data_IF_580123928814
#
_entry.id   IF_580123928814
#
_cell.length_a   1.000
_cell.length_b   1.000
_cell.length_c   1.000
_cell.angle_alpha   90.00
_cell.angle_beta   90.00
_cell.angle_gamma   90.00
#
_symmetry.space_group_name_H-M   'P 1'
#
loop_
_entity.id
_entity.type
_entity.pdbx_description
1 polymer ?
#
# COMPACT_ATOMS: atom_id res chain seq x y z
N UNK A 1 -24.37 20.77 6.12
CA UNK A 1 -23.75 20.00 6.04
C UNK A 1 -24.05 18.53 5.34
N UNK A 2 -23.78 18.20 4.12
CA UNK A 2 -25.02 17.14 3.81
C UNK A 2 -24.22 15.55 3.46
N UNK A 3 -24.67 14.42 3.64
CA UNK A 3 -24.34 13.12 3.14
C UNK A 3 -24.77 12.50 1.98
N UNK A 4 -24.16 12.25 1.17
CA UNK A 4 -23.88 11.51 -0.06
C UNK A 4 -22.67 11.04 -0.65
N UNK A 5 -23.19 10.49 -1.50
CA UNK A 5 -21.94 9.30 -2.30
C UNK A 5 -20.84 10.58 -2.64
N UNK A 6 -19.47 10.31 -2.95
CA UNK A 6 -18.46 10.63 -3.22
C UNK A 6 -18.71 10.58 -4.87
N UNK A 7 -18.48 12.23 -5.70
CA UNK A 7 -18.38 11.71 -6.85
C UNK A 7 -17.02 12.68 -7.42
N UNK A 8 -16.41 12.45 -8.93
CA UNK A 8 -15.09 12.98 -9.27
C UNK A 8 -15.14 14.70 -9.23
N UNK A 9 -15.67 15.07 -9.18
CA UNK A 9 -15.87 17.08 -8.86
C UNK A 9 -15.63 17.09 -7.35
N UNK A 10 -15.57 15.99 -6.62
CA UNK A 10 -14.77 16.09 -5.02
C UNK A 10 -13.86 15.84 -4.72
N UNK A 11 -12.97 15.50 -6.16
CA UNK A 11 -11.31 15.21 -5.68
C UNK A 11 -10.87 16.27 -5.43
N UNK A 12 -10.64 17.32 -5.99
CA UNK A 12 -10.09 18.74 -5.00
C UNK A 12 -10.22 18.86 -3.70
N UNK A 13 -11.73 18.34 -3.48
CA UNK A 13 -12.06 19.23 -1.91
C UNK A 13 -11.33 17.91 -1.02
N UNK A 14 -11.35 16.35 -1.44
CA UNK A 14 -10.89 15.25 -0.98
C UNK A 14 -9.09 15.47 -0.94
N UNK A 15 -8.96 15.68 -2.13
CA UNK A 15 -7.60 16.24 -1.51
C UNK A 15 -6.82 16.94 -0.35
N UNK A 16 -7.57 18.16 -0.89
CA UNK A 16 -7.41 19.41 0.64
C UNK A 16 -7.57 18.29 1.67
N UNK A 17 -8.70 17.79 1.91
CA UNK A 17 -8.93 17.28 3.69
C UNK A 17 -8.10 16.15 3.89
N UNK A 18 -6.79 15.20 2.60
CA UNK A 18 -6.22 14.57 3.17
C UNK A 18 -4.72 15.15 3.66
N UNK A 19 -4.67 16.45 2.31
CA UNK A 19 -3.31 17.36 2.62
C UNK A 19 -3.35 17.83 4.06
N UNK A 20 -4.58 18.40 4.49
CA UNK A 20 -4.61 19.10 5.64
C UNK A 20 -4.73 18.03 6.77
N UNK A 21 -4.94 16.70 6.85
CA UNK A 21 -4.65 15.74 7.40
C UNK A 21 -3.57 15.16 8.06
N UNK A 22 -2.57 15.12 6.95
CA UNK A 22 -1.30 14.72 6.98
C UNK A 22 -0.77 15.74 7.64
N UNK A 23 -0.64 17.53 7.46
CA UNK A 23 0.06 18.43 8.03
C UNK A 23 -0.60 18.43 9.48
N UNK A 24 -1.36 17.61 10.19
CA UNK A 24 -1.81 17.32 11.41
C UNK A 24 -1.35 16.37 12.10
N UNK A 25 -1.48 15.08 11.35
CA UNK A 25 -1.07 14.10 11.85
C UNK A 25 0.13 13.47 11.36
N UNK A 26 0.69 13.50 10.77
CA UNK A 26 2.28 13.12 9.97
C UNK A 26 2.20 11.41 9.73
N UNK A 27 0.76 11.42 9.24
CA UNK A 27 0.53 9.47 8.85
C UNK A 27 1.24 9.48 7.82
N UNK A 28 1.92 10.30 7.14
CA UNK A 28 2.71 9.35 5.83
C UNK A 28 1.75 8.87 4.78
N UNK A 29 0.67 10.01 4.58
CA UNK A 29 -0.38 9.59 3.41
C UNK A 29 -0.11 10.81 2.92
N UNK A 30 0.10 10.97 1.73
CA UNK A 30 0.70 11.71 0.57
C UNK A 30 -0.05 11.26 -0.61
N UNK A 31 -0.93 11.92 -1.40
CA UNK A 31 -1.63 11.85 -2.68
C UNK A 31 -1.34 13.31 -3.36
N UNK A 32 -2.02 12.80 -3.98
CA UNK A 32 -2.28 14.37 -5.71
C UNK A 32 -4.00 13.86 -6.11
N UNK A 33 -4.72 14.49 -7.03
CA UNK A 33 -5.63 14.78 -7.64
C UNK A 33 -5.76 13.74 -8.68
N UNK A 34 -4.59 13.22 -8.95
CA UNK A 34 -4.02 12.23 -10.20
C UNK A 34 -4.16 10.67 -9.46
N UNK A 35 -3.85 10.25 -8.52
CA UNK A 35 -4.02 9.79 -7.40
C UNK A 35 -5.29 8.69 -6.83
N UNK A 36 -5.81 10.20 -6.38
CA UNK A 36 -7.20 10.00 -5.76
C UNK A 36 -8.46 9.79 -7.21
N UNK A 37 -8.60 10.13 -8.16
CA UNK A 37 -8.95 9.94 -9.52
C UNK A 37 -9.07 8.27 -9.47
N UNK A 38 -7.69 8.07 -9.73
CA UNK A 38 -7.60 6.58 -10.00
C UNK A 38 -7.97 5.64 -8.78
N UNK A 39 -8.68 5.69 -7.77
CA UNK A 39 -8.98 4.92 -6.76
C UNK A 39 -10.48 5.05 -7.27
N UNK A 40 -10.74 5.71 -8.22
CA UNK A 40 -12.48 6.03 -8.74
C UNK A 40 -12.53 4.65 -9.78
N UNK A 41 -11.68 4.24 -10.41
CA UNK A 41 -11.72 3.34 -11.60
C UNK A 41 -11.07 1.97 -10.74
N UNK A 42 -10.88 1.69 -9.20
CA UNK A 42 -10.81 0.54 -8.72
C UNK A 42 -12.05 -0.25 -9.18
N UNK A 43 -11.77 -1.79 -9.23
CA UNK A 43 -12.40 -2.61 -10.25
C UNK A 43 -13.23 -3.40 -8.25
N UNK A 44 -14.56 -3.09 -8.94
CA UNK A 44 -15.34 -3.54 -7.76
C UNK A 44 -15.59 -2.44 -7.17
N UNK A 45 -15.54 -0.93 -7.34
CA UNK A 45 -15.67 -0.46 -6.55
C UNK A 45 -17.10 0.39 -7.26
N UNK A 46 -18.40 0.62 -6.62
CA UNK A 46 -19.35 1.62 -6.96
C UNK A 46 -19.57 2.68 -6.02
N UNK A 47 -18.73 3.82 -6.96
CA UNK A 47 -19.17 5.15 -6.26
C UNK A 47 -20.27 5.73 -5.51
N UNK A 48 -20.85 5.52 -6.22
CA UNK A 48 -22.32 5.68 -5.76
C UNK A 48 -23.22 4.93 -4.52
N UNK A 49 -22.73 3.79 -3.82
CA UNK A 49 -22.84 3.19 -3.33
C UNK A 49 -21.78 2.80 -2.01
N UNK A 50 -20.63 2.71 -2.43
CA UNK A 50 -19.25 1.97 -1.66
C UNK A 50 -18.36 3.28 -1.35
N UNK A 51 -18.99 4.52 -1.20
CA UNK A 51 -18.27 5.93 -0.69
C UNK A 51 -19.20 7.28 0.10
N UNK A 52 -18.79 7.45 1.13
CA UNK A 52 -19.87 8.88 1.72
C UNK A 52 -18.84 9.97 1.96
N UNK A 53 -19.18 11.23 1.91
CA UNK A 53 -18.72 12.22 1.79
C UNK A 53 -19.59 13.06 3.05
N UNK A 54 -19.13 13.60 4.10
CA UNK A 54 -19.94 14.70 5.05
C UNK A 54 -19.51 16.17 4.05
N UNK A 55 -20.54 16.66 2.81
CA UNK A 55 -20.32 17.47 2.29
C UNK A 55 -21.17 18.41 3.01
N UNK A 56 -19.77 19.92 2.87
CA UNK A 56 -20.17 21.51 3.23
C UNK A 56 -20.76 22.29 2.42
N UNK A 57 -21.67 23.22 2.43
CA UNK A 57 -22.15 24.32 1.86
C UNK A 57 -21.52 24.94 0.73
N UNK A 58 -19.90 24.90 1.18
CA UNK A 58 -19.18 25.63 0.40
C UNK A 58 -18.42 24.60 -0.80
N UNK A 59 -18.71 23.48 -0.47
CA UNK A 59 -18.47 22.54 -1.47
C UNK A 59 -16.96 21.87 -1.02
N UNK A 60 -16.72 22.25 0.33
CA UNK A 60 -15.45 21.33 1.46
C UNK A 60 -15.97 20.17 1.49
N UNK A 61 -15.38 19.05 2.11
CA UNK A 61 -15.46 17.58 2.68
C UNK A 61 -15.30 17.85 4.39
N UNK A 62 -15.81 17.89 5.15
CA UNK A 62 -15.66 18.39 6.61
C UNK A 62 -15.70 15.94 6.69
N UNK A 63 -15.46 15.28 5.95
CA UNK A 63 -15.14 13.70 5.95
C UNK A 63 -15.44 13.10 4.89
N UNK A 64 -15.05 11.63 5.01
CA UNK A 64 -15.32 10.67 4.15
C UNK A 64 -15.07 9.53 4.47
N UNK A 65 -15.82 8.51 3.73
CA UNK A 65 -15.67 6.93 4.07
C UNK A 65 -15.66 6.09 2.52
N UNK A 66 -15.15 4.93 2.69
CA UNK A 66 -14.76 4.06 1.05
C UNK A 66 -14.78 2.75 1.72
N UNK A 67 -15.23 1.85 1.42
CA UNK A 67 -15.39 0.59 1.52
C UNK A 67 -14.79 0.35 -0.21
N UNK A 68 -13.77 -0.88 -0.15
CA UNK A 68 -13.56 -1.44 -1.41
C UNK A 68 -13.04 -3.00 -0.99
N UNK A 69 -13.38 -4.20 -1.80
CA UNK A 69 -13.12 -5.44 -1.70
C UNK A 69 -11.44 -5.38 -2.12
N UNK A 70 -11.02 -6.54 -1.66
CA UNK A 70 -9.88 -6.78 -2.69
C UNK A 70 -10.54 -7.70 -3.41
N UNK A 71 -9.28 -7.36 -4.80
CA UNK A 71 -9.60 -7.87 -5.83
C UNK A 71 -10.21 -9.47 -6.30
N UNK A 72 -9.13 -10.24 -5.21
CA UNK A 72 -9.55 -12.03 -5.25
C UNK A 72 -9.91 -12.33 -3.82
N UNK A 73 -10.30 -13.26 -3.63
CA UNK A 73 -10.23 -13.91 -2.45
C UNK A 73 -9.83 -15.45 -2.40
N UNK A 74 -9.07 -15.91 -1.73
CA UNK A 74 -8.94 -17.86 -1.45
C UNK A 74 -10.02 -18.50 -0.09
N UNK A 75 -9.65 -17.90 0.98
CA UNK A 75 -10.28 -18.52 2.20
C UNK A 75 -11.13 -17.73 2.83
N UNK A 76 -10.66 -16.11 2.42
CA UNK A 76 -11.29 -15.36 3.52
C UNK A 76 -11.06 -14.01 2.58
N UNK A 77 -12.63 -13.44 2.23
CA UNK A 77 -12.83 -12.36 1.82
C UNK A 77 -12.40 -10.71 2.16
N UNK A 78 -11.18 -9.80 1.57
CA UNK A 78 -10.63 -8.84 2.48
C UNK A 78 -11.88 -7.63 1.94
N UNK A 79 -11.72 -6.77 2.98
CA UNK A 79 -12.50 -5.62 2.59
C UNK A 79 -11.67 -4.57 3.51
N UNK A 80 -11.75 -3.41 2.88
CA UNK A 80 -10.58 -2.53 2.99
C UNK A 80 -11.85 -1.05 3.44
N UNK A 81 -11.44 -0.52 4.38
CA UNK A 81 -11.68 0.90 4.77
C UNK A 81 -10.58 1.79 4.87
N UNK A 82 -11.11 2.84 4.08
CA UNK A 82 -10.53 4.13 3.71
C UNK A 82 -11.37 5.25 4.36
N UNK A 83 -10.97 6.25 4.70
CA UNK A 83 -11.33 7.43 5.26
C UNK A 83 -10.70 8.21 6.19
N UNK A 84 -11.25 9.36 6.23
CA UNK A 84 -11.09 10.83 7.13
C UNK A 84 -11.67 11.80 8.16
N UNK A 85 -11.87 12.18 8.60
CA UNK A 85 -12.04 13.50 9.59
C UNK A 85 -11.28 14.63 9.25
N UNK A 86 -11.72 16.12 8.69
CA UNK A 86 -10.53 17.20 8.77
C UNK A 86 -10.65 17.28 10.04
N UNK A 87 -9.39 18.24 10.36
CA UNK A 87 -8.72 18.09 11.67
C UNK A 87 -9.55 18.79 12.50
N UNK A 88 -10.38 20.24 11.77
CA UNK A 88 -10.80 21.06 12.96
C UNK A 88 -12.21 20.75 12.99
N UNK A 89 -12.64 19.09 12.37
CA UNK A 89 -14.16 18.63 12.35
C UNK A 89 -14.34 18.01 13.93
N UNK A 90 -12.72 17.27 13.50
CA UNK A 90 -12.72 16.38 14.68
C UNK A 90 -13.50 16.20 16.25
N UNK A 91 -13.74 15.74 17.17
CA UNK A 91 -14.25 15.47 18.16
C UNK A 91 -16.08 16.09 18.17
N UNK A 92 -16.67 15.83 16.85
CA UNK A 92 -17.76 16.36 16.72
C UNK A 92 -18.48 14.76 16.11
N UNK A 93 -17.99 13.68 16.64
CA UNK A 93 -19.11 12.56 16.27
C UNK A 93 -19.01 11.96 14.80
N UNK A 94 -17.91 13.04 13.62
CA UNK A 94 -18.53 12.86 12.48
C UNK A 94 -17.72 11.38 12.20
N UNK A 95 -16.11 11.39 12.65
CA UNK A 95 -15.64 9.59 12.43
C UNK A 95 -16.78 8.60 12.80
N UNK A 96 -17.11 8.27 14.02
CA UNK A 96 -17.91 7.08 14.52
C UNK A 96 -18.82 7.38 13.33
N UNK A 97 -19.75 7.95 12.73
CA UNK A 97 -20.50 7.82 11.89
C UNK A 97 -20.40 7.54 10.43
N UNK A 98 -19.33 7.48 10.05
CA UNK A 98 -18.70 7.18 9.05
C UNK A 98 -18.06 6.05 9.03
N UNK A 99 -17.40 5.59 10.34
CA UNK A 99 -16.99 3.84 10.47
C UNK A 99 -18.00 3.23 10.73
N UNK A 100 -19.14 3.27 11.27
CA UNK A 100 -20.74 2.85 11.35
C UNK A 100 -21.28 2.23 9.78
N UNK A 101 -21.53 3.10 9.15
CA UNK A 101 -21.27 3.65 7.77
C UNK A 101 -20.90 2.52 6.80
N UNK A 102 -19.25 2.28 7.03
CA UNK A 102 -18.29 1.99 6.30
C UNK A 102 -18.75 0.26 6.64
N UNK A 103 -19.11 -0.22 8.43
CA UNK A 103 -18.93 -1.32 8.91
C UNK A 103 -20.71 -2.07 8.10
N UNK A 104 -21.26 -0.97 8.12
CA UNK A 104 -23.05 -1.37 7.81
C UNK A 104 -22.79 -1.83 6.14
N UNK A 105 -21.93 -0.91 5.07
CA UNK A 105 -21.96 -1.23 3.89
C UNK A 105 -20.62 -2.19 3.44
N UNK A 106 -19.63 -2.46 4.31
CA UNK A 106 -18.81 -4.01 4.15
C UNK A 106 -19.10 -5.09 4.16
N UNK A 107 -20.29 -5.31 5.54
CA UNK A 107 -21.19 -6.11 5.78
C UNK A 107 -22.38 -6.28 4.98
N UNK A 108 -22.87 -5.15 4.31
CA UNK A 108 -23.78 -5.67 2.91
C UNK A 108 -22.86 -6.19 1.44
N UNK A 109 -21.63 -5.87 0.96
CA UNK A 109 -20.90 -6.23 0.16
C UNK A 109 -20.12 -7.37 0.94
N UNK A 110 -19.98 -7.90 1.52
CA UNK A 110 -19.67 -9.19 1.94
C UNK A 110 -20.83 -10.63 1.47
N UNK A 111 -22.10 -9.73 1.90
CA UNK A 111 -23.12 -10.58 1.15
C UNK A 111 -23.65 -11.07 0.02
N UNK A 112 -23.24 -9.21 -0.64
CA UNK A 112 -23.27 -9.74 -2.53
C UNK A 112 -22.21 -10.02 -2.94
N UNK A 113 -20.95 -10.27 -2.65
CA UNK A 113 -19.58 -10.63 -3.29
C UNK A 113 -19.45 -12.55 -3.34
N UNK A 114 -19.39 -12.52 -1.77
CA UNK A 114 -19.03 -13.93 -1.07
C UNK A 114 -19.24 -14.52 -0.24
N UNK A 115 -20.67 -14.35 0.69
CA UNK A 115 -21.50 -14.63 1.55
C UNK A 115 -20.89 -15.98 2.05
N UNK A 116 -20.54 -16.85 1.52
CA UNK A 116 -20.36 -18.16 2.17
C UNK A 116 -18.80 -18.05 2.34
N UNK A 117 -17.82 -17.42 2.12
CA UNK A 117 -16.76 -17.29 2.68
C UNK A 117 -16.64 -16.40 4.27
N UNK A 118 -16.02 -16.91 4.90
CA UNK A 118 -15.63 -15.45 6.08
C UNK A 118 -15.08 -13.73 5.56
N UNK A 119 -15.19 -13.25 6.21
CA UNK A 119 -14.67 -11.95 5.94
C UNK A 119 -13.79 -11.04 7.04
N UNK A 120 -12.78 -10.70 6.73
CA UNK A 120 -12.11 -9.45 6.98
C UNK A 120 -12.07 -7.99 6.87
N UNK A 121 -12.96 -7.24 7.62
CA UNK A 121 -13.04 -5.83 7.26
C UNK A 121 -11.91 -5.17 8.08
N UNK A 122 -10.95 -4.57 6.83
CA UNK A 122 -9.69 -3.79 7.76
C UNK A 122 -9.39 -2.37 7.41
N UNK A 123 -9.07 -1.89 8.53
CA UNK A 123 -8.85 -0.60 8.36
C UNK A 123 -7.52 -0.24 8.77
N UNK A 124 -6.62 0.32 8.26
CA UNK A 124 -4.94 0.62 8.59
C UNK A 124 -4.62 2.08 9.67
N UNK A 125 -3.90 2.03 10.00
CA UNK A 125 -3.21 3.33 11.10
C UNK A 125 -1.85 3.29 11.24
N UNK A 126 -1.06 4.51 11.81
CA UNK A 126 -0.13 4.54 12.24
C UNK A 126 0.26 3.97 14.05
N UNK A 127 0.94 3.05 14.24
CA UNK A 127 0.23 2.34 15.83
C UNK A 127 0.90 3.04 16.79
N UNK A 128 -0.40 3.66 16.95
CA UNK A 128 0.19 5.17 18.64
C UNK A 128 -1.03 4.85 19.22
N UNK A 129 -1.46 5.44 20.63
CA UNK A 129 -2.77 5.64 21.08
C UNK A 129 -3.02 6.62 20.85
N UNK A 130 -4.82 7.06 19.64
CA UNK A 130 -4.83 8.01 19.56
C UNK A 130 -6.11 8.02 19.36
N UNK A 131 -7.32 8.79 18.83
CA UNK A 131 -8.74 8.60 18.69
C UNK A 131 -9.37 7.96 18.05
N UNK A 132 -8.42 7.54 16.39
CA UNK A 132 -8.94 6.35 15.94
C UNK A 132 -8.64 5.05 16.00
N UNK A 133 -7.75 4.69 16.58
CA UNK A 133 -7.14 3.43 16.98
C UNK A 133 -8.51 3.22 18.82
N UNK A 134 -8.57 3.98 19.55
CA UNK A 134 -9.85 4.21 20.41
C UNK A 134 -11.10 3.97 19.62
N UNK A 135 -11.32 4.36 19.17
CA UNK A 135 -12.57 4.29 17.54
C UNK A 135 -12.82 3.09 17.26
N UNK A 136 -11.64 2.44 16.64
CA UNK A 136 -11.60 1.35 15.93
C UNK A 136 -11.85 0.29 16.80
N UNK A 137 -11.79 0.51 18.33
CA UNK A 137 -11.58 -0.81 19.11
C UNK A 137 -12.89 -0.98 19.43
N UNK A 138 -13.49 0.43 19.87
CA UNK A 138 -15.13 0.24 20.48
C UNK A 138 -15.85 -0.21 19.22
N UNK A 139 -15.52 -0.04 17.85
CA UNK A 139 -16.24 -0.71 17.44
C UNK A 139 -15.90 -2.59 17.23
N UNK A 140 -15.28 -2.83 17.31
CA UNK A 140 -15.18 -4.69 17.67
C UNK A 140 -13.35 -4.91 16.88
N UNK A 141 -13.12 -3.84 16.02
CA UNK A 141 -11.63 -4.25 15.46
C UNK A 141 -10.50 -4.58 16.47
N UNK A 142 -9.62 -5.78 16.17
CA UNK A 142 -8.16 -6.00 16.82
C UNK A 142 -7.06 -5.84 16.06
N UNK A 143 -6.00 -5.58 16.85
CA UNK A 143 -4.75 -5.07 15.80
C UNK A 143 -4.13 -6.74 15.54
N UNK A 144 -4.28 -6.64 13.94
CA UNK A 144 -4.25 -8.12 13.07
C UNK A 144 -2.62 -8.06 12.76
N UNK A 145 -1.87 -6.96 12.30
CA UNK A 145 -0.84 -7.19 11.64
C UNK A 145 0.24 -5.89 11.91
N UNK A 146 1.50 -5.71 11.67
CA UNK A 146 2.01 -4.41 11.77
C UNK A 146 3.14 -4.83 10.70
N UNK A 147 3.29 -3.14 10.35
CA UNK A 147 4.56 -2.88 8.96
C UNK A 147 5.49 -1.88 9.83
N UNK A 148 6.56 -1.75 8.79
CA UNK A 148 7.31 -0.98 9.32
C UNK A 148 7.50 -0.26 7.54
N UNK A 149 7.45 0.83 8.19
CA UNK A 149 7.92 2.21 6.90
C UNK A 149 9.26 2.17 7.36
N UNK A 150 10.30 2.04 6.81
CA UNK A 150 11.62 2.24 6.51
C UNK A 150 12.20 2.86 5.70
N UNK A 151 13.23 3.77 6.10
CA UNK A 151 13.95 5.09 5.63
C UNK A 151 15.27 4.61 5.16
N UNK A 152 15.80 5.27 4.34
CA UNK A 152 17.41 5.05 4.02
C UNK A 152 18.00 6.43 3.76
N UNK A 153 18.59 7.38 4.20
CA UNK A 153 19.64 8.46 3.93
C UNK A 153 20.48 7.70 2.50
N UNK A 154 19.99 8.17 1.37
CA UNK A 154 21.34 7.81 0.05
C UNK A 154 22.51 8.70 0.44
N UNK A 155 22.24 9.62 0.85
CA UNK A 155 23.88 10.59 1.14
C UNK A 155 25.28 9.77 2.02
N UNK A 156 24.26 8.92 3.06
CA UNK A 156 24.99 7.95 3.90
C UNK A 156 25.92 6.78 3.17
N UNK A 157 27.01 6.39 3.37
CA UNK A 157 27.92 5.27 3.17
C UNK A 157 26.85 4.10 2.26
N UNK A 158 26.63 3.79 1.26
CA UNK A 158 26.03 2.81 0.68
C UNK A 158 26.79 1.19 1.22
N UNK A 159 26.26 0.34 0.91
CA UNK A 159 26.99 -0.86 1.41
C UNK A 159 27.66 -1.11 -0.08
N UNK A 160 28.87 -1.97 -0.09
CA UNK A 160 29.04 -2.67 -1.67
C UNK A 160 28.01 -3.73 -2.54
N UNK A 161 28.07 -3.23 -3.15
CA UNK A 161 27.30 -4.29 -4.37
C UNK A 161 28.07 -5.72 -4.09
N UNK A 162 27.22 -6.41 -3.01
CA UNK A 162 28.12 -7.72 -3.60
C UNK A 162 27.07 -8.57 -4.66
N UNK A 163 28.30 -9.29 -5.89
CA UNK A 163 27.61 -9.88 -6.97
C UNK A 163 26.71 -10.98 -6.63
N UNK A 164 25.55 -10.93 -7.20
CA UNK A 164 24.72 -12.45 -7.13
C UNK A 164 25.51 -13.28 -6.97
N UNK A 165 25.59 -14.82 -5.81
CA UNK A 165 26.19 -15.79 -6.75
C UNK A 165 24.78 -16.82 -7.72
N UNK A 166 25.84 -16.69 -8.80
CA UNK A 166 24.78 -16.81 -10.25
C UNK A 166 24.12 -16.15 -10.89
N UNK A 167 23.03 -16.00 -12.06
CA UNK A 167 22.73 -14.83 -12.62
C UNK A 167 23.63 -13.64 -13.10
N UNK A 168 23.02 -12.84 -13.99
CA UNK A 168 23.07 -11.49 -13.98
C UNK A 168 22.24 -10.57 -13.73
N UNK A 169 22.19 -9.02 -13.20
CA UNK A 169 21.50 -8.21 -13.34
C UNK A 169 20.85 -7.57 -14.44
N UNK A 170 20.34 -7.32 -14.72
CA UNK A 170 19.17 -6.48 -16.07
C UNK A 170 18.37 -5.38 -15.02
N UNK A 171 18.24 -4.60 -16.14
CA UNK A 171 17.10 -3.38 -16.05
C UNK A 171 15.72 -4.11 -16.06
N UNK A 172 14.64 -3.55 -15.60
CA UNK A 172 13.44 -3.82 -16.03
C UNK A 172 12.93 -3.41 -17.54
N UNK A 173 12.43 -3.99 -18.30
CA UNK A 173 11.77 -3.98 -20.26
C UNK A 173 10.34 -4.37 -20.38
N UNK A 174 9.73 -3.88 -20.61
CA UNK A 174 8.38 -4.87 -20.95
C UNK A 174 8.27 -6.21 -21.12
N UNK A 175 9.23 -6.89 -22.24
CA UNK A 175 9.56 -8.05 -22.45
C UNK A 175 9.68 -9.03 -21.00
N UNK A 176 9.79 -8.73 -20.12
CA UNK A 176 10.34 -9.06 -18.64
C UNK A 176 8.81 -9.14 -17.96
N UNK A 177 7.64 -8.71 -18.34
CA UNK A 177 6.78 -8.07 -17.57
C UNK A 177 6.11 -9.70 -17.03
N UNK A 178 5.89 -10.55 -17.85
CA UNK A 178 5.25 -11.79 -17.81
C UNK A 178 5.95 -12.87 -16.54
N UNK A 179 7.66 -12.65 -16.90
CA UNK A 179 8.44 -13.47 -16.44
C UNK A 179 8.60 -12.79 -14.75
N UNK A 180 8.17 -12.07 -14.43
CA UNK A 180 8.45 -10.64 -13.27
C UNK A 180 6.88 -10.87 -12.11
N UNK A 181 5.44 -11.03 -13.22
CA UNK A 181 4.57 -11.82 -12.77
C UNK A 181 4.31 -12.37 -12.28
N UNK A 182 5.03 -13.80 -12.74
CA UNK A 182 5.17 -15.18 -12.49
C UNK A 182 6.29 -15.24 -11.06
N UNK A 183 7.35 -14.74 -11.10
CA UNK A 183 7.91 -14.22 -10.06
C UNK A 183 7.33 -14.13 -8.79
N UNK A 184 6.86 -12.89 -8.99
CA UNK A 184 5.88 -12.14 -8.15
C UNK A 184 5.31 -13.02 -7.10
N UNK A 185 4.02 -13.56 -8.27
CA UNK A 185 2.84 -15.17 -7.56
C UNK A 185 3.80 -16.23 -6.59
N UNK A 186 5.34 -16.60 -7.17
CA UNK A 186 5.67 -17.70 -6.27
C UNK A 186 6.25 -16.53 -5.26
N UNK A 187 7.26 -15.95 -5.28
CA UNK A 187 7.83 -14.93 -4.05
C UNK A 187 6.70 -14.73 -2.78
N UNK A 188 5.69 -14.18 -3.78
CA UNK A 188 4.41 -13.90 -2.31
C UNK A 188 3.88 -14.68 -1.77
N UNK A 189 3.74 -16.04 -2.36
CA UNK A 189 2.40 -16.90 -2.17
C UNK A 189 1.72 -16.82 -0.71
N UNK A 190 3.36 -16.85 -0.03
CA UNK A 190 3.60 -17.05 1.65
C UNK A 190 3.05 -15.67 2.14
N UNK A 191 2.68 -14.87 1.66
CA UNK A 191 2.75 -13.46 1.92
C UNK A 191 1.14 -13.34 2.52
N UNK A 192 1.13 -12.54 3.83
CA UNK A 192 0.45 -12.30 4.34
C UNK A 192 -1.00 -11.30 3.42
N UNK A 193 -1.87 -12.12 3.41
CA UNK A 193 -3.26 -11.20 2.69
C UNK A 193 -3.28 -11.04 1.09
N UNK A 194 -1.78 -11.92 0.62
CA UNK A 194 -2.04 -11.93 -1.64
C UNK A 194 -2.37 -13.07 -1.51
N UNK A 195 -2.80 -12.71 -2.81
CA UNK A 195 -3.51 -14.27 -3.83
C UNK A 195 -2.86 -13.74 -4.88
N UNK A 196 -2.86 -14.82 -5.62
CA UNK A 196 -2.37 -15.00 -7.28
C UNK A 196 -2.63 -13.35 -8.28
N UNK A 197 -1.72 -12.79 -8.64
CA UNK A 197 -2.14 -11.56 -9.32
C UNK A 197 -2.08 -12.31 -10.47
N UNK A 198 -3.12 -11.72 -12.12
CA UNK A 198 -3.77 -11.86 -13.37
C UNK A 198 -3.11 -10.91 -14.43
N UNK A 199 -2.93 -11.19 -15.20
CA UNK A 199 -2.22 -10.22 -16.31
C UNK A 199 -2.99 -8.62 -16.06
N UNK A 200 -4.17 -8.84 -15.84
CA UNK A 200 -4.78 -7.30 -15.80
C UNK A 200 -4.83 -6.67 -14.47
N UNK A 201 -4.97 -7.25 -13.23
CA UNK A 201 -4.73 -7.06 -11.84
C UNK A 201 -2.83 -6.38 -11.91
N UNK A 202 -2.34 -7.35 -12.76
CA UNK A 202 -0.60 -6.91 -12.62
C UNK A 202 -0.47 -5.43 -13.30
N UNK A 203 -0.81 -5.37 -14.48
CA UNK A 203 -0.89 -4.05 -14.98
C UNK A 203 -1.21 -2.92 -14.34
N UNK A 204 -2.68 -3.29 -13.85
CA UNK A 204 -3.36 -1.73 -13.30
C UNK A 204 -2.67 -1.70 -11.68
N UNK A 205 -1.59 -2.82 -11.16
CA UNK A 205 -1.02 -2.70 -9.93
C UNK A 205 0.23 -2.42 -9.68
N UNK A 206 1.01 -2.84 -10.68
CA UNK A 206 2.90 -2.54 -10.92
C UNK A 206 2.97 -1.88 -11.78
N UNK A 207 2.88 -2.31 -13.90
CA UNK A 207 3.40 -1.73 -14.72
C UNK A 207 2.79 -0.64 -15.26
N UNK A 208 1.37 -0.16 -15.08
CA UNK A 208 0.59 0.67 -15.34
C UNK A 208 0.35 1.60 -14.25
N UNK A 209 0.57 1.11 -12.93
CA UNK A 209 0.54 1.84 -11.77
C UNK A 209 1.39 3.62 -12.03
N UNK A 210 0.18 4.12 -10.76
CA UNK A 210 1.29 5.59 -10.90
C UNK A 210 2.26 5.34 -10.29
N UNK A 211 3.47 6.45 -10.95
CA UNK A 211 4.77 6.52 -10.02
C UNK A 211 5.50 5.01 -10.37
N UNK A 212 5.06 4.16 -11.10
CA UNK A 212 6.34 3.13 -11.45
C UNK A 212 7.21 3.28 -12.40
N UNK A 213 8.66 3.41 -12.38
CA UNK A 213 9.91 3.65 -12.57
C UNK A 213 10.69 1.97 -13.00
N UNK A 214 10.11 1.96 -14.05
CA UNK A 214 10.92 0.76 -14.93
C UNK A 214 12.51 0.58 -14.96
N UNK A 215 13.05 2.26 -15.19
CA UNK A 215 13.97 2.44 -15.62
C UNK A 215 15.26 2.45 -14.14
N UNK A 216 14.20 2.74 -12.83
CA UNK A 216 15.30 2.55 -11.72
C UNK A 216 15.27 0.98 -10.99
N UNK A 217 13.81 0.45 -11.65
CA UNK A 217 13.92 -1.07 -11.86
C UNK A 217 14.70 -2.36 -12.02
N UNK A 218 14.78 -3.53 -11.21
CA UNK A 218 16.20 -4.03 -11.34
C UNK A 218 15.37 -5.40 -11.42
N UNK A 219 15.81 -6.44 -12.23
CA UNK A 219 15.84 -7.67 -12.38
C UNK A 219 17.79 -8.76 -12.37
N UNK A 220 17.28 -10.23 -11.44
CA UNK A 220 18.23 -10.50 -11.18
C UNK A 220 17.56 -12.20 -11.82
N UNK A 221 18.56 -12.35 -13.47
CA UNK A 221 18.38 -13.24 -14.58
C UNK A 221 19.28 -14.47 -14.44
N UNK A 222 18.97 -15.72 -14.07
CA UNK A 222 19.20 -16.89 -14.36
C UNK A 222 18.90 -17.74 -15.01
N UNK A 223 19.32 -18.76 -16.17
CA UNK A 223 18.79 -19.37 -17.06
C UNK A 223 17.92 -19.17 -17.65
N UNK A 224 17.41 -17.70 -18.13
CA UNK A 224 16.35 -17.01 -18.69
C UNK A 224 14.82 -16.89 -17.90
N UNK A 225 15.16 -17.10 -16.77
CA UNK A 225 13.95 -16.66 -15.21
C UNK A 225 14.82 -15.97 -14.75
N UNK A 226 13.41 -14.59 -14.34
CA UNK A 226 14.01 -13.73 -13.32
C UNK A 226 13.61 -14.73 -11.97
N UNK A 227 14.84 -14.68 -11.76
CA UNK A 227 15.31 -15.27 -9.87
C UNK A 227 14.75 -14.58 -9.36
N UNK A 228 14.88 -13.41 -8.99
CA UNK A 228 14.93 -12.00 -8.09
C UNK A 228 14.53 -10.51 -8.69
N UNK A 229 13.39 -9.84 -7.94
CA UNK A 229 13.42 -8.74 -8.95
C UNK A 229 13.11 -7.46 -7.78
N UNK A 230 13.21 -6.55 -8.08
CA UNK A 230 13.12 -5.19 -7.31
C UNK A 230 12.55 -4.27 -8.44
N UNK A 231 11.23 -3.72 -7.84
CA UNK A 231 10.46 -2.86 -8.61
C UNK A 231 10.30 -1.48 -7.80
N UNK A 232 10.52 -0.50 -8.68
CA UNK A 232 10.78 0.77 -7.78
C UNK A 232 9.39 2.06 -8.60
N UNK A 233 9.30 2.60 -7.07
CA UNK A 233 7.94 4.03 -7.30
C UNK A 233 8.44 5.30 -7.10
N UNK A 234 8.23 5.66 -7.59
CA UNK A 234 8.32 7.35 -7.56
C UNK A 234 6.94 7.96 -6.71
N UNK A 235 6.56 8.87 -6.01
CA UNK A 235 5.14 9.51 -5.48
C UNK A 235 5.32 11.16 -5.31
N UNK A 236 5.33 11.81 -6.31
CA UNK A 236 5.54 13.56 -6.60
C UNK A 236 4.93 14.28 -5.37
N UNK A 237 3.55 13.94 -5.04
CA UNK A 237 2.93 14.44 -3.80
C UNK A 237 3.87 14.23 -2.64
N UNK A 238 4.34 13.07 -2.59
CA UNK A 238 5.38 12.80 -1.24
C UNK A 238 6.76 13.58 -1.20
N UNK A 239 7.26 13.98 -2.52
CA UNK A 239 8.49 14.29 -2.64
C UNK A 239 7.81 16.03 -2.86
N UNK A 240 6.85 16.19 -2.91
CA UNK A 240 6.62 17.78 -2.77
C UNK A 240 6.27 18.01 -1.24
N UNK A 241 5.50 17.19 -0.57
CA UNK A 241 5.18 17.31 0.98
C UNK A 241 6.30 17.57 1.76
N UNK A 242 7.24 16.55 0.97
CA UNK A 242 8.53 16.39 2.32
C UNK A 242 9.70 17.58 1.66
N UNK A 243 10.03 18.29 0.82
CA UNK A 243 10.69 18.40 0.21
C UNK A 243 11.86 17.89 -0.06
N UNK A 244 11.85 16.54 0.15
CA UNK A 244 13.01 15.25 -0.25
C UNK A 244 12.48 14.47 -1.46
N UNK A 245 13.27 14.74 -2.63
CA UNK A 245 13.50 13.53 -3.52
C UNK A 245 13.59 12.33 -2.96
N UNK A 246 12.96 11.47 -3.34
CA UNK A 246 12.46 9.98 -2.56
C UNK A 246 12.43 8.85 -3.75
N UNK A 247 13.35 7.82 -3.39
CA UNK A 247 12.42 6.69 -4.34
C UNK A 247 11.94 5.32 -3.35
N UNK A 248 11.15 4.58 -3.87
CA UNK A 248 10.31 3.81 -3.41
C UNK A 248 11.16 2.45 -3.43
N UNK A 249 11.22 1.04 -2.86
CA UNK A 249 11.12 0.02 -3.28
C UNK A 249 10.09 -0.33 -3.04
N UNK A 250 8.73 -0.54 -4.01
CA UNK A 250 7.61 -0.99 -3.68
C UNK A 250 7.64 -2.48 -3.19
N UNK A 251 8.93 -3.25 -4.57
CA UNK A 251 8.09 -4.71 -3.99
C UNK A 251 9.63 -5.35 -4.63
N UNK A 252 10.35 -5.94 -3.82
CA UNK A 252 11.55 -6.77 -3.63
C UNK A 252 11.04 -8.60 -3.43
N UNK A 253 10.97 -8.48 -4.48
CA UNK A 253 10.69 -10.45 -4.74
C UNK A 253 12.30 -11.73 -4.76
N UNK A 254 12.25 -12.41 -4.19
CA UNK A 254 13.48 -14.08 -4.44
C UNK A 254 11.99 -14.84 -4.71
N UNK A 255 12.35 -16.00 -5.91
CA UNK A 255 11.66 -16.98 -6.16
C UNK A 255 12.56 -18.38 -5.06
N UNK A 256 11.48 -18.88 -4.64
CA UNK A 256 12.11 -19.93 -3.31
C UNK A 256 13.36 -20.67 -3.95
N UNK A 257 13.62 -21.41 -4.86
CA UNK A 257 14.71 -21.80 -5.21
C UNK A 257 16.42 -20.89 -5.38
N UNK A 258 16.13 -19.49 -5.86
CA UNK A 258 16.90 -18.84 -5.13
C UNK A 258 17.23 -18.28 -4.44
N UNK A 259 17.07 -18.42 -2.61
CA UNK A 259 16.63 -17.73 -1.66
C UNK A 259 18.16 -17.95 -1.05
N UNK A 260 18.12 -17.03 -0.14
CA UNK A 260 19.56 -17.53 0.51
C UNK A 260 20.35 -17.30 -0.38
N UNK A 261 20.81 -16.54 -1.68
CA UNK A 261 22.04 -16.51 -2.51
C UNK A 261 22.57 -15.16 -2.23
N UNK A 262 21.92 -14.11 -1.66
CA UNK A 262 22.35 -12.81 -1.46
C UNK A 262 22.05 -11.92 -2.62
N UNK A 263 21.03 -12.49 -3.51
CA UNK A 263 20.59 -11.67 -4.71
C UNK A 263 19.11 -10.32 -4.06
N UNK A 264 18.59 -10.81 -3.32
CA UNK A 264 17.60 -9.16 -2.89
C UNK A 264 19.05 -8.06 -2.20
N UNK A 265 19.81 -8.37 -1.82
CA UNK A 265 20.59 -7.47 -1.19
C UNK A 265 21.40 -7.06 -2.48
N UNK A 266 22.20 -7.74 -3.14
CA UNK A 266 22.73 -7.17 -4.72
C UNK A 266 21.99 -6.45 -5.13
N UNK A 267 20.09 -6.64 -5.31
CA UNK A 267 19.85 -5.94 -6.28
C UNK A 267 19.05 -4.23 -5.29
N UNK A 268 19.03 -4.56 -3.75
CA UNK A 268 18.48 -3.16 -3.11
C UNK A 268 20.16 -2.33 -3.07
N UNK A 269 21.63 -3.44 -3.24
CA UNK A 269 22.47 -2.66 -3.23
C UNK A 269 22.89 -1.53 -4.81
N UNK A 270 22.55 -2.29 -5.70
CA UNK A 270 22.18 -1.93 -7.16
C UNK A 270 21.28 -0.27 -7.06
N UNK A 271 20.02 -0.88 -6.69
CA UNK A 271 19.49 -0.34 -6.95
C UNK A 271 19.30 1.38 -6.24
N UNK A 272 19.90 1.19 -5.05
CA UNK A 272 20.02 2.16 -3.85
C UNK A 272 21.25 3.39 -4.11
N UNK A 273 22.31 2.70 -5.54
CA UNK A 273 23.31 3.73 -6.00
C UNK A 273 22.42 4.36 -6.92
N UNK A 274 21.66 3.40 -8.42
CA UNK A 274 20.72 4.23 -9.34
C UNK A 274 20.36 5.65 -8.13
N UNK A 275 19.32 5.18 -7.67
CA UNK A 275 18.58 6.18 -7.05
C UNK A 275 19.29 7.37 -6.46
N UNK A 276 20.56 7.61 -6.19
CA UNK A 276 21.44 8.48 -5.59
C UNK A 276 22.07 9.07 -6.95
N UNK A 277 22.54 8.24 -7.91
CA UNK A 277 23.09 8.40 -9.05
C UNK A 277 21.88 9.69 -9.65
N UNK A 278 21.06 9.20 -9.68
CA UNK A 278 19.89 10.09 -10.67
C UNK A 278 19.00 10.95 -9.45
N UNK A 279 19.42 11.35 -8.60
CA UNK A 279 19.10 12.56 -7.39
C UNK A 279 18.44 12.04 -6.62
N UNK A 280 17.68 11.06 -6.17
CA UNK A 280 17.16 10.94 -5.27
C UNK A 280 17.90 10.64 -3.60
N UNK A 281 17.60 11.66 -2.71
CA UNK A 281 18.19 11.67 -1.48
C UNK A 281 18.22 10.97 -0.11
N UNK A 282 16.79 10.12 -0.91
CA UNK A 282 16.40 8.88 0.35
C UNK A 282 15.54 7.93 -0.60
N UNK A 283 15.58 6.63 -0.29
CA UNK A 283 15.22 5.49 -0.88
C UNK A 283 13.63 4.94 0.82
N UNK A 284 12.66 4.75 0.35
CA UNK A 284 11.79 3.89 1.07
C UNK A 284 11.36 3.07 1.51
N UNK A 285 10.68 1.67 1.97
CA UNK A 285 9.85 1.06 2.08
C UNK A 285 9.00 0.41 3.18
N UNK A 286 7.79 -0.12 2.58
CA UNK A 286 7.03 -0.95 3.76
C UNK A 286 7.58 -2.18 3.72
N UNK A 287 7.80 -2.95 4.93
CA UNK A 287 8.01 -4.04 5.30
C UNK A 287 6.90 -4.83 6.44
N UNK A 288 6.35 -6.24 6.27
CA UNK A 288 5.66 -6.56 7.18
C UNK A 288 6.73 -7.18 7.87
N UNK A 289 6.13 -6.67 9.45
CA UNK A 289 7.52 -7.25 10.53
C UNK A 289 7.52 -8.62 10.86
N UNK A 290 5.88 -9.12 10.26
CA UNK A 290 6.01 -11.06 10.42
C UNK A 290 6.97 -12.16 9.46
N UNK A 291 7.01 -11.37 8.03
CA UNK A 291 7.92 -11.82 7.24
C UNK A 291 8.63 -12.60 7.57
N UNK A 292 8.47 -14.02 7.30
CA UNK A 292 8.87 -15.39 7.27
C UNK A 292 10.10 -15.16 6.45
N UNK A 293 10.69 -14.64 5.28
CA UNK A 293 11.12 -14.32 4.15
C UNK A 293 12.90 -13.71 5.04
N UNK A 294 12.58 -13.36 6.31
CA UNK A 294 13.82 -12.87 6.87
C UNK A 294 14.61 -11.20 6.27
N UNK A 295 13.26 -10.76 5.27
CA UNK A 295 13.47 -8.99 4.66
C UNK A 295 14.18 -8.57 5.05
N UNK A 296 13.13 -8.14 6.87
CA UNK A 296 13.75 -7.10 7.43
C UNK A 296 15.83 -6.87 7.85
N UNK A 297 15.70 -8.48 7.90
CA UNK A 297 16.84 -8.12 8.41
C UNK A 297 18.11 -7.66 7.19
N UNK A 298 17.70 -8.20 5.65
CA UNK A 298 17.74 -7.51 4.35
C UNK A 298 18.66 -6.07 4.84
N UNK A 299 16.84 -5.32 4.75
CA UNK A 299 16.73 -4.19 4.72
C UNK A 299 17.82 -3.33 5.84
N UNK A 300 17.52 -3.71 7.35
CA UNK A 300 18.64 -3.37 8.42
C UNK A 300 20.09 -2.97 7.85
N UNK A 301 20.44 -4.49 7.14
CA UNK A 301 21.79 -4.59 6.69
C UNK A 301 22.18 -3.95 5.66
N UNK A 302 21.27 -3.37 4.59
CA UNK A 302 21.51 -2.09 4.44
C UNK A 302 21.30 -0.59 4.61
N UNK A 303 21.12 -0.57 5.53
CA UNK A 303 21.15 0.36 6.38
C UNK A 303 19.84 1.46 6.20
N UNK A 304 18.95 0.37 6.07
CA UNK A 304 17.28 0.92 6.46
C UNK A 304 16.97 1.25 7.33
N UNK A 305 16.55 2.21 8.16
CA UNK A 305 16.44 2.31 9.72
C UNK A 305 14.59 2.41 9.58
N UNK A 306 13.82 2.08 10.67
CA UNK A 306 12.31 2.72 10.73
C UNK A 306 12.13 3.96 10.94
N UNK A 307 11.27 4.37 10.07
CA UNK A 307 10.73 5.93 10.27
C UNK A 307 9.28 6.13 10.84
N UNK A 308 8.72 4.93 10.75
CA UNK A 308 7.07 4.83 11.00
C UNK A 308 6.55 3.43 11.57
N UNK A 309 5.94 3.15 12.22
CA UNK A 309 5.17 1.77 12.32
C UNK A 309 3.60 2.17 12.79
N UNK A 310 3.01 1.01 11.60
CA UNK A 310 1.52 1.10 11.17
C UNK A 310 1.09 -0.31 11.49
N UNK A 311 0.05 -0.26 11.85
CA UNK A 311 -0.87 -1.48 12.19
C UNK A 311 -2.24 -1.37 11.35
N UNK A 312 -2.80 -2.18 10.81
CA UNK A 312 -3.53 -3.08 10.27
C UNK A 312 -4.85 -3.26 11.32
N UNK A 313 -6.04 -2.80 11.23
CA UNK A 313 -6.99 -3.19 12.45
C UNK A 313 -8.05 -4.05 11.41
N UNK A 314 -7.82 -5.47 12.24
CA UNK A 314 -9.43 -6.18 11.54
C UNK A 314 -10.75 -6.87 12.18
N UNK A 315 -11.64 -6.54 12.01
CA UNK A 315 -12.83 -7.18 11.67
C UNK A 315 -13.16 -7.97 11.27
N UNK A 316 -13.38 -9.60 11.95
CA UNK A 316 -14.20 -10.97 11.31
C UNK A 316 -15.76 -10.26 10.79
N UNK A 317 -16.03 -10.86 10.26
CA UNK A 317 -17.53 -10.98 10.03
C UNK A 317 -17.28 -12.72 9.65
N UNK A 318 -18.67 -13.82 9.93
CA UNK A 318 -18.76 -14.65 10.12
C UNK A 318 -19.38 -14.61 8.30
N UNK A 319 -19.32 -16.31 7.93
CA UNK A 319 -19.87 -16.91 6.34
C UNK A 319 -21.21 -16.55 7.21
N UNK A 320 -22.16 -16.25 5.97
CA UNK A 320 -24.07 -16.20 5.77
C UNK A 320 -24.16 -18.04 5.48
N UNK A 321 -24.67 -18.22 6.19
CA UNK A 321 -25.38 -19.55 5.67
C UNK A 321 -26.08 -19.44 5.08
N UNK A 322 -26.36 -20.50 3.46
CA UNK A 322 -27.67 -20.39 2.37
C UNK A 322 -28.90 -20.54 2.80
#
# INVERSE_FOLDING_TARGET
MTWRPINRDDVPALTRLVAHSERVDRAGIYTDEAELSAQFDHPGLDSGRDTLAAAMPDGELAGFGVVYPAPAARDVQRLFLSGGVRPDWRGRGLGRRILNWQVGRATAMHREIRPHLPALVEAGGVDRDDPQRRMLHRAGFTPVRWWYEMVRDLSMPLPEPVPPAGGRLAGFDASFEELVRSAHNEAFAEHWGTVEVDEQVWRQRFSAAQGFRPDLSLLAVEGGEVAAYLLSFVHEAEIVALGVPTAHVGYLGTRRAWRGRGLAGALLGVAMRTYRDTGYAAARLVVDTENRTGALGVYRRSGFEVDRRWVTYGRQLAPIPE
#
